data_IF_983735941915
#
_entry.id   IF_983735941915
#
_cell.length_a   1.000
_cell.length_b   1.000
_cell.length_c   1.000
_cell.angle_alpha   90.00
_cell.angle_beta   90.00
_cell.angle_gamma   90.00
#
_symmetry.space_group_name_H-M   'P 1'
#
loop_
_entity.id
_entity.type
_entity.pdbx_description
1 polymer ?
#
# COMPACT_ATOMS: atom_id res chain seq x y z
N UNK A 1 -26.12 -20.76 -9.49
CA UNK A 1 -26.92 -20.05 -8.81
C UNK A 1 -25.83 -18.54 -9.12
N UNK A 2 -26.27 -17.28 -9.32
CA UNK A 2 -26.45 -16.71 -10.00
C UNK A 2 -25.87 -15.31 -8.68
N UNK A 3 -24.66 -14.61 -8.70
CA UNK A 3 -24.72 -13.28 -7.49
C UNK A 3 -24.40 -12.09 -8.08
N UNK A 4 -24.83 -11.07 -7.60
CA UNK A 4 -24.73 -9.56 -8.13
C UNK A 4 -24.12 -9.37 -7.22
N UNK A 5 -22.75 -8.65 -7.24
CA UNK A 5 -22.62 -7.47 -6.79
C UNK A 5 -22.69 -5.95 -7.07
N UNK A 6 -23.35 -5.53 -5.93
CA UNK A 6 -23.53 -3.68 -6.26
C UNK A 6 -22.76 -3.04 -5.79
N UNK A 7 -21.95 -2.02 -6.46
CA UNK A 7 -21.06 -0.86 -5.73
C UNK A 7 -20.70 0.58 -6.21
N UNK A 8 -20.56 1.41 -5.01
CA UNK A 8 -20.60 2.84 -5.52
C UNK A 8 -19.70 3.12 -6.19
N UNK A 9 -18.60 1.83 -6.46
CA UNK A 9 -17.63 1.97 -6.94
C UNK A 9 -16.88 0.55 -7.95
N UNK A 10 -15.56 0.04 -7.36
CA UNK A 10 -15.45 -0.90 -8.63
C UNK A 10 -15.93 -2.07 -8.36
N UNK A 11 -16.53 -2.59 -7.09
CA UNK A 11 -16.84 -4.00 -7.24
C UNK A 11 -16.22 -5.14 -6.55
N UNK A 12 -14.80 -4.26 -7.06
CA UNK A 12 -13.74 -5.26 -5.93
C UNK A 12 -13.95 -5.56 -4.93
N UNK A 13 -14.31 -5.11 -3.74
CA UNK A 13 -14.07 -5.65 -2.00
C UNK A 13 -15.48 -6.71 -2.54
N UNK A 14 -16.46 -6.27 -2.71
CA UNK A 14 -17.91 -7.58 -3.10
C UNK A 14 -17.21 -8.68 -3.80
N UNK A 15 -16.66 -8.76 -4.82
CA UNK A 15 -16.26 -9.93 -5.67
C UNK A 15 -15.01 -10.53 -5.02
N UNK A 16 -14.11 -9.90 -4.58
CA UNK A 16 -13.55 -10.50 -3.23
C UNK A 16 -14.05 -11.63 -2.18
N UNK A 17 -14.97 -10.48 -1.69
CA UNK A 17 -15.59 -11.80 -0.12
C UNK A 17 -16.94 -12.85 -1.22
N UNK A 18 -16.90 -12.21 -2.14
CA UNK A 18 -17.94 -13.61 -2.20
C UNK A 18 -17.32 -14.67 -3.21
N UNK A 19 -16.39 -14.37 -3.83
CA UNK A 19 -15.14 -15.64 -4.40
C UNK A 19 -14.64 -16.18 -3.16
N UNK A 20 -13.95 -15.41 -2.02
CA UNK A 20 -14.18 -16.19 -0.96
C UNK A 20 -14.99 -17.15 -0.61
N UNK A 21 -16.15 -16.68 -0.05
CA UNK A 21 -16.82 -17.31 0.34
C UNK A 21 -17.42 -18.79 -0.45
N UNK A 22 -18.00 -18.91 -1.70
CA UNK A 22 -17.97 -19.63 -2.64
C UNK A 22 -16.85 -20.75 -2.88
N UNK A 23 -15.92 -20.62 -2.36
CA UNK A 23 -14.58 -21.30 -2.37
C UNK A 23 -14.75 -22.94 -1.21
N UNK A 24 -16.05 -22.36 -0.25
CA UNK A 24 -16.85 -23.22 0.68
C UNK A 24 -17.93 -24.50 0.13
N UNK A 25 -18.33 -24.38 -1.26
CA UNK A 25 -18.86 -24.99 -2.11
C UNK A 25 -18.56 -25.51 -3.24
N UNK A 26 -19.09 -26.64 -3.75
CA UNK A 26 -18.45 -26.99 -5.02
C UNK A 26 -20.03 -27.04 -5.68
N UNK A 27 -20.46 -26.12 -6.03
CA UNK A 27 -21.40 -26.00 -6.81
C UNK A 27 -21.03 -24.75 -8.07
N UNK A 28 -21.79 -24.69 -9.41
CA UNK A 28 -21.53 -23.94 -10.31
C UNK A 28 -22.54 -22.83 -9.97
N UNK A 29 -21.21 -21.49 -9.98
CA UNK A 29 -21.91 -20.44 -9.88
C UNK A 29 -21.18 -19.36 -11.32
N UNK A 30 -21.98 -18.12 -11.19
CA UNK A 30 -21.86 -16.83 -12.06
C UNK A 30 -21.62 -15.85 -11.07
N UNK A 31 -20.75 -14.83 -11.44
CA UNK A 31 -20.79 -13.44 -10.84
C UNK A 31 -21.08 -12.25 -11.60
N UNK A 32 -22.05 -11.63 -11.83
CA UNK A 32 -22.01 -10.26 -12.41
C UNK A 32 -22.23 -8.98 -11.07
N UNK A 33 -21.10 -8.39 -11.71
CA UNK A 33 -21.11 -6.98 -10.82
C UNK A 33 -21.50 -5.77 -11.57
N UNK A 34 -22.17 -4.99 -10.56
CA UNK A 34 -22.56 -3.61 -11.09
C UNK A 34 -21.92 -2.55 -10.17
N UNK A 35 -21.16 -1.52 -11.30
CA UNK A 35 -20.11 -0.88 -10.82
C UNK A 35 -20.72 0.52 -10.49
N UNK A 36 -20.17 1.63 -10.15
CA UNK A 36 -20.86 2.99 -9.71
C UNK A 36 -22.06 2.85 -9.89
N UNK A 37 -22.90 2.30 -9.16
CA UNK A 37 -24.32 2.51 -8.15
C UNK A 37 -24.55 3.53 -7.83
N UNK A 38 -25.03 4.74 -8.08
CA UNK A 38 -24.62 5.99 -7.43
C UNK A 38 -26.34 6.74 -7.18
N UNK A 39 -27.40 6.20 -7.91
CA UNK A 39 -28.54 6.37 -7.74
C UNK A 39 -29.49 5.48 -7.63
N UNK A 40 -30.90 5.91 -7.28
CA UNK A 40 -32.26 4.91 -6.53
C UNK A 40 -32.79 4.14 -7.92
N UNK A 41 -32.46 5.20 -9.15
CA UNK A 41 -33.33 4.07 -10.65
C UNK A 41 -32.39 3.11 -10.76
N UNK A 42 -30.75 3.03 -10.47
CA UNK A 42 -30.07 2.30 -10.99
C UNK A 42 -30.06 1.11 -10.24
N UNK A 43 -30.25 1.15 -8.55
CA UNK A 43 -30.65 0.47 -8.04
C UNK A 43 -32.07 -0.11 -8.31
N UNK A 44 -32.60 -0.08 -8.53
CA UNK A 44 -34.16 -0.35 -9.21
C UNK A 44 -34.18 -1.25 -10.01
N UNK A 45 -32.92 -1.08 -11.28
CA UNK A 45 -32.83 -1.89 -12.80
C UNK A 45 -32.06 -2.92 -12.19
N UNK A 46 -31.12 -2.96 -11.38
CA UNK A 46 -30.05 -3.81 -10.87
C UNK A 46 -31.13 -4.79 -9.83
N UNK A 47 -32.12 -4.17 -8.93
CA UNK A 47 -32.83 -5.06 -8.40
C UNK A 47 -33.77 -6.24 -8.97
N UNK A 48 -34.40 -5.60 -10.22
CA UNK A 48 -35.32 -5.76 -11.41
C UNK A 48 -34.70 -7.19 -12.28
N UNK A 49 -33.15 -7.22 -12.51
CA UNK A 49 -32.54 -7.97 -13.31
C UNK A 49 -32.30 -8.91 -12.36
N UNK A 50 -32.07 -8.80 -10.67
CA UNK A 50 -31.38 -9.98 -9.93
C UNK A 50 -32.75 -10.51 -9.85
N UNK A 51 -33.94 -9.94 -9.48
CA UNK A 51 -35.47 -10.84 -9.57
C UNK A 51 -35.38 -11.68 -10.56
N UNK A 52 -35.41 -11.36 -11.89
CA UNK A 52 -35.57 -12.02 -13.13
C UNK A 52 -34.21 -13.33 -13.42
N UNK A 53 -33.23 -13.22 -13.00
CA UNK A 53 -32.41 -14.23 -12.66
C UNK A 53 -31.95 -15.07 -11.69
N UNK A 54 -33.09 -14.73 -10.16
CA UNK A 54 -33.12 -15.66 -8.83
C UNK A 54 -31.60 -15.42 -8.40
N UNK A 55 -31.11 -14.30 -8.23
CA UNK A 55 -29.74 -13.72 -8.18
C UNK A 55 -29.78 -13.10 -6.31
N UNK A 56 -28.51 -14.12 -5.72
CA UNK A 56 -28.03 -13.44 -4.40
C UNK A 56 -27.43 -12.15 -4.73
N UNK A 57 -28.08 -11.11 -4.25
CA UNK A 57 -27.37 -9.43 -4.12
C UNK A 57 -26.41 -8.78 -2.76
N UNK A 58 -25.18 -8.96 -3.20
CA UNK A 58 -24.17 -8.61 -2.46
C UNK A 58 -24.08 -7.37 -2.21
N UNK A 59 -23.89 -6.02 -1.69
CA UNK A 59 -23.89 -5.04 -1.73
C UNK A 59 -22.93 -4.11 -1.11
N UNK A 60 -22.27 -3.26 -1.57
CA UNK A 60 -21.27 -2.42 -0.93
C UNK A 60 -21.20 -0.98 -1.06
N UNK A 61 -21.93 -0.61 -0.90
CA UNK A 61 -22.94 0.65 -1.03
C UNK A 61 -22.81 1.36 0.68
N UNK A 62 -22.53 2.67 0.61
CA UNK A 62 -22.41 3.50 1.86
C UNK A 62 -23.50 4.70 1.74
N UNK A 63 -23.91 4.89 0.99
CA UNK A 63 -24.68 6.15 1.14
C UNK A 63 -25.82 5.87 1.92
N UNK A 64 -26.29 6.01 2.46
CA UNK A 64 -28.14 5.98 3.28
C UNK A 64 -29.02 5.64 2.39
N UNK A 65 -29.27 6.91 1.69
CA UNK A 65 -30.51 6.81 0.91
C UNK A 65 -30.68 5.85 -0.18
N UNK A 66 -29.21 5.32 -1.05
CA UNK A 66 -28.98 4.06 -1.66
C UNK A 66 -29.16 2.73 -1.31
N UNK A 67 -28.51 2.80 -0.10
CA UNK A 67 -28.58 1.17 0.88
C UNK A 67 -30.05 1.00 1.12
N UNK A 68 -30.74 2.35 1.91
CA UNK A 68 -32.65 1.85 2.15
C UNK A 68 -33.17 1.83 0.68
N UNK A 69 -32.87 2.23 -0.35
CA UNK A 69 -34.09 2.38 -1.31
C UNK A 69 -33.21 0.78 -1.95
N UNK A 70 -32.08 0.19 -1.85
CA UNK A 70 -31.58 -1.17 -2.79
C UNK A 70 -32.42 -2.20 -1.22
N UNK A 71 -32.33 -2.22 -0.15
CA UNK A 71 -33.03 -2.90 0.93
C UNK A 71 -34.56 -2.53 0.33
N UNK A 72 -35.16 -1.64 0.18
CA UNK A 72 -36.50 -1.87 0.14
C UNK A 72 -36.88 -2.48 -1.32
N UNK A 73 -36.41 -2.53 -2.20
CA UNK A 73 -36.73 -3.00 -3.56
C UNK A 73 -36.32 -4.28 -3.33
N UNK A 74 -35.20 -4.88 -2.94
CA UNK A 74 -34.86 -6.05 -2.59
C UNK A 74 -36.47 -7.12 -1.66
N UNK A 75 -36.36 -6.41 -0.64
CA UNK A 75 -38.05 -6.92 -0.12
C UNK A 75 -38.79 -6.58 -0.67
N UNK A 76 -39.24 -5.89 -1.59
CA UNK A 76 -40.44 -5.89 -2.27
C UNK A 76 -41.11 -6.77 -3.47
N UNK A 77 -39.27 -7.08 -3.76
CA UNK A 77 -39.34 -8.44 -5.05
C UNK A 77 -39.20 -9.74 -4.34
N UNK A 78 -38.73 -9.73 -2.95
CA UNK A 78 -38.36 -11.21 -2.40
C UNK A 78 -36.54 -11.41 -2.96
N UNK A 79 -36.19 -10.99 -3.16
CA UNK A 79 -34.43 -10.55 -3.49
C UNK A 79 -33.71 -10.52 -2.59
N UNK A 80 -32.68 -11.69 -2.56
CA UNK A 80 -32.17 -12.14 -1.14
C UNK A 80 -30.57 -10.92 -1.17
N UNK A 81 -30.95 -9.82 -0.50
CA UNK A 81 -29.71 -8.97 -0.34
C UNK A 81 -28.68 -8.70 0.93
N UNK A 82 -27.71 -8.90 0.35
CA UNK A 82 -26.65 -8.84 1.70
C UNK A 82 -26.16 -7.41 2.09
N UNK A 83 -25.52 -6.69 2.94
CA UNK A 83 -25.03 -5.42 3.07
C UNK A 83 -23.85 -6.16 3.51
N UNK A 84 -22.74 -6.39 2.81
CA UNK A 84 -21.44 -6.71 3.17
C UNK A 84 -20.61 -5.80 4.41
N UNK A 85 -21.04 -4.81 4.45
CA UNK A 85 -19.67 -3.53 4.57
C UNK A 85 -20.50 -2.70 6.24
N UNK A 86 -21.21 -2.71 5.92
CA UNK A 86 -22.75 -2.05 6.92
C UNK A 86 -22.69 -2.40 8.63
N UNK A 87 -22.64 -4.13 8.60
CA UNK A 87 -22.46 -4.44 9.80
C UNK A 87 -20.63 -4.51 10.37
N UNK A 88 -19.97 -4.21 9.64
CA UNK A 88 -18.37 -4.13 10.25
C UNK A 88 -18.56 -2.42 10.43
N UNK A 89 -19.00 -1.38 9.59
CA UNK A 89 -19.05 -0.08 9.93
C UNK A 89 -19.16 0.35 11.22
N UNK A 90 -20.45 -0.34 10.98
CA UNK A 90 -21.48 0.36 12.48
C UNK A 90 -20.32 -0.63 13.89
N UNK A 91 -19.83 -1.66 13.85
CA UNK A 91 -19.04 -2.07 14.93
C UNK A 91 -18.08 -1.05 15.06
N UNK A 92 -17.17 -1.08 14.23
CA UNK A 92 -15.96 -0.03 14.17
C UNK A 92 -16.35 1.70 14.20
N UNK A 93 -17.88 2.36 14.48
CA UNK A 93 -18.08 3.37 14.91
C UNK A 93 -18.32 3.35 16.19
N UNK A 94 -18.69 2.41 16.83
CA UNK A 94 -19.23 2.49 18.04
C UNK A 94 -18.01 2.10 19.10
N UNK A 95 -16.45 1.21 18.51
CA UNK A 95 -16.09 1.33 19.00
C UNK A 95 -14.67 2.57 19.14
N UNK A 96 -15.02 3.33 17.65
CA UNK A 96 -14.23 4.50 17.88
C UNK A 96 -15.30 5.80 18.21
N UNK A 97 -16.01 5.72 19.05
CA UNK A 97 -17.12 6.46 19.12
C UNK A 97 -17.06 7.61 18.05
N UNK A 98 -17.25 7.44 17.17
CA UNK A 98 -17.17 8.13 15.70
C UNK A 98 -18.39 7.92 15.16
N UNK A 99 -19.11 9.11 14.22
CA UNK A 99 -20.16 8.77 13.28
C UNK A 99 -19.38 8.31 12.12
N UNK A 100 -19.77 6.80 11.03
CA UNK A 100 -19.00 7.21 9.65
C UNK A 100 -19.08 8.34 8.78
N UNK A 101 -18.63 8.59 7.86
CA UNK A 101 -18.43 9.66 7.08
C UNK A 101 -19.69 9.66 5.85
N UNK A 102 -20.20 7.83 5.70
CA UNK A 102 -21.09 7.76 4.45
C UNK A 102 -21.29 8.35 3.11
N UNK A 103 -19.96 8.90 2.66
CA UNK A 103 -19.27 9.05 1.50
C UNK A 103 -19.10 8.06 0.19
N UNK A 104 -19.87 8.15 -0.62
CA UNK A 104 -19.65 7.39 -1.92
C UNK A 104 -18.06 7.60 -2.62
N UNK A 105 -17.98 5.73 -2.71
CA UNK A 105 -16.50 6.11 -3.10
C UNK A 105 -15.33 6.22 -1.78
N UNK A 106 -15.39 6.75 -0.60
CA UNK A 106 -14.74 6.43 0.59
C UNK A 106 -13.72 5.08 0.57
N UNK A 107 -14.08 3.78 -0.26
CA UNK A 107 -13.49 2.85 -0.71
C UNK A 107 -12.27 3.43 -1.63
N UNK A 108 -13.00 4.35 -2.90
CA UNK A 108 -11.79 5.11 -3.73
C UNK A 108 -11.15 6.22 -2.62
N UNK A 109 -11.08 6.27 -1.48
CA UNK A 109 -10.29 7.26 -0.93
C UNK A 109 -9.15 6.84 -0.34
N UNK A 110 -9.25 5.73 -0.41
CA UNK A 110 -7.80 4.86 -0.88
C UNK A 110 -6.96 5.49 -2.49
N UNK A 111 -7.79 6.60 -3.05
CA UNK A 111 -7.37 7.20 -4.04
C UNK A 111 -5.91 7.86 -4.16
N UNK A 112 -5.96 7.98 -2.21
CA UNK A 112 -4.51 9.00 -2.24
C UNK A 112 -3.04 7.37 -2.50
N UNK A 113 -3.37 6.33 -1.80
CA UNK A 113 -2.41 5.32 -2.02
C UNK A 113 -2.41 5.06 -3.66
N UNK A 114 -3.67 4.78 -4.10
CA UNK A 114 -3.44 4.34 -5.80
C UNK A 114 -2.57 5.86 -6.40
N UNK A 115 -2.97 6.76 -6.24
CA UNK A 115 -2.37 7.72 -6.80
C UNK A 115 -0.88 7.78 -6.46
N UNK A 116 -0.71 7.53 -5.10
CA UNK A 116 0.81 7.75 -4.72
C UNK A 116 2.03 6.26 -5.30
N UNK A 117 0.64 5.51 -4.97
CA UNK A 117 1.48 4.26 -5.88
C UNK A 117 2.19 4.58 -7.66
N UNK A 118 0.79 5.29 -8.55
CA UNK A 118 1.21 5.87 -9.71
C UNK A 118 2.08 6.72 -9.56
N UNK A 119 2.25 7.86 -8.73
CA UNK A 119 3.10 9.04 -8.69
C UNK A 119 4.62 7.83 -8.14
N UNK A 120 4.70 6.81 -7.54
CA UNK A 120 5.72 6.05 -6.74
C UNK A 120 6.56 5.54 -7.89
N UNK A 121 5.53 4.53 -8.76
CA UNK A 121 6.12 3.87 -9.81
C UNK A 121 6.78 5.12 -11.18
N UNK A 122 5.45 5.94 -11.56
CA UNK A 122 6.19 7.37 -12.31
C UNK A 122 7.38 7.59 -11.92
N UNK A 123 7.91 8.00 -10.73
CA UNK A 123 9.28 8.57 -10.26
C UNK A 123 10.17 6.98 -10.66
N UNK A 124 10.01 6.18 -9.81
CA UNK A 124 10.69 4.74 -10.43
C UNK A 124 11.17 4.76 -11.65
N UNK A 125 10.40 4.81 -12.68
CA UNK A 125 10.34 4.47 -14.00
C UNK A 125 11.25 5.81 -14.49
N UNK A 126 11.48 7.21 -13.90
CA UNK A 126 11.51 8.56 -14.60
C UNK A 126 13.47 8.29 -14.10
N UNK A 127 13.69 7.86 -12.63
CA UNK A 127 15.03 7.81 -11.84
C UNK A 127 16.06 6.10 -11.94
N UNK A 128 15.30 5.49 -12.80
CA UNK A 128 16.03 4.17 -13.09
C UNK A 128 17.28 4.25 -13.83
N UNK A 129 17.96 3.62 -13.51
CA UNK A 129 19.74 3.43 -13.79
C UNK A 129 20.58 5.19 -13.77
N UNK A 130 19.79 5.64 -12.88
CA UNK A 130 20.57 7.05 -12.98
C UNK A 130 19.88 7.75 -13.94
N UNK A 131 18.92 8.03 -14.40
CA UNK A 131 18.33 8.65 -15.42
C UNK A 131 18.03 9.84 -15.05
N UNK A 132 18.02 10.38 -13.92
CA UNK A 132 17.69 12.15 -13.21
C UNK A 132 17.90 11.98 -12.15
N UNK A 133 19.05 12.56 -11.83
CA UNK A 133 19.77 12.92 -10.34
C UNK A 133 19.40 13.97 -9.93
N UNK A 134 18.58 15.00 -10.24
CA UNK A 134 18.05 16.01 -10.15
C UNK A 134 16.95 16.01 -8.83
N UNK A 135 15.98 15.23 -9.01
CA UNK A 135 14.74 15.13 -8.58
C UNK A 135 15.21 13.84 -7.19
N UNK A 136 16.45 13.61 -7.09
CA UNK A 136 16.89 12.46 -6.53
C UNK A 136 16.37 12.34 -5.07
N UNK A 137 16.13 13.83 -4.71
CA UNK A 137 15.87 14.10 -3.10
C UNK A 137 14.69 13.91 -2.69
N UNK A 138 13.67 14.06 -4.23
CA UNK A 138 12.52 13.73 -3.76
C UNK A 138 11.67 12.15 -3.62
N UNK A 139 13.06 11.23 -3.42
CA UNK A 139 12.86 9.74 -3.39
C UNK A 139 12.55 9.49 -1.88
N UNK A 140 12.07 8.70 -1.35
CA UNK A 140 11.93 7.75 -0.26
C UNK A 140 13.01 7.04 0.33
N UNK A 141 13.10 6.08 -0.72
CA UNK A 141 14.54 4.81 -0.89
C UNK A 141 15.10 5.22 -2.32
N UNK A 142 16.60 5.29 -1.85
CA UNK A 142 17.71 4.99 -3.38
C UNK A 142 18.16 4.07 -2.72
N UNK A 143 17.98 3.01 -3.62
CA UNK A 143 18.99 1.98 -4.20
C UNK A 143 20.25 2.11 -4.72
N UNK A 144 21.54 1.69 -4.14
CA UNK A 144 22.56 2.01 -4.79
C UNK A 144 23.04 0.78 -4.59
N UNK A 145 24.09 0.54 -6.18
CA UNK A 145 25.28 -0.79 -6.05
C UNK A 145 25.81 -1.15 -7.44
N UNK A 146 27.04 -1.88 -7.56
CA UNK A 146 27.54 -2.55 -8.67
C UNK A 146 26.14 -2.57 -10.02
N UNK A 147 26.31 -2.91 -11.48
CA UNK A 147 26.22 -3.23 -11.91
C UNK A 147 25.28 -5.08 -12.06
N UNK A 148 24.10 -5.41 -12.22
CA UNK A 148 23.68 -6.42 -11.98
C UNK A 148 23.28 -6.72 -10.58
N UNK A 149 22.61 -6.13 -9.27
CA UNK A 149 22.43 -6.22 -8.35
C UNK A 149 20.76 -6.57 -8.10
N UNK A 150 20.12 -6.28 -9.63
CA UNK A 150 18.41 -6.54 -9.32
C UNK A 150 18.12 -5.54 -9.28
N UNK A 151 18.84 -4.24 -9.15
CA UNK A 151 18.32 -2.47 -8.67
C UNK A 151 16.76 -2.51 -9.41
N UNK A 152 17.14 -2.59 -10.52
CA UNK A 152 15.95 -1.91 -11.81
C UNK A 152 14.64 -3.18 -11.12
N UNK A 153 14.65 -4.38 -11.14
CA UNK A 153 13.05 -5.16 -10.49
C UNK A 153 13.26 -4.27 -9.13
N UNK A 154 13.60 -4.28 -7.92
CA UNK A 154 13.57 -3.76 -7.00
C UNK A 154 13.25 -2.67 -6.41
N UNK A 155 13.51 -1.58 -7.62
CA UNK A 155 12.79 0.03 -7.64
C UNK A 155 11.44 -0.19 -7.73
N UNK A 156 11.40 -1.14 -8.78
CA UNK A 156 9.42 -1.42 -9.64
C UNK A 156 8.84 -2.20 -8.71
N UNK A 157 9.63 -2.68 -7.68
CA UNK A 157 8.53 -3.47 -6.68
C UNK A 157 8.31 -2.89 -5.46
N UNK A 158 9.37 -1.97 -5.21
CA UNK A 158 9.21 -1.19 -3.67
C UNK A 158 8.51 0.01 -4.39
N UNK A 159 8.02 0.98 -5.68
CA UNK A 159 7.47 1.67 -6.21
C UNK A 159 5.87 1.09 -6.27
N UNK A 160 5.58 -0.52 -6.63
CA UNK A 160 4.33 -0.88 -6.32
C UNK A 160 3.88 -0.90 -5.15
N UNK A 161 4.62 -0.82 -4.23
CA UNK A 161 4.20 -1.10 -3.09
C UNK A 161 3.94 0.32 -2.23
N UNK A 162 4.32 1.05 -3.06
CA UNK A 162 3.80 2.80 -2.86
C UNK A 162 5.11 3.97 -2.26
N UNK A 163 6.39 3.51 -2.82
CA UNK A 163 7.57 3.96 -2.34
C UNK A 163 8.34 5.00 -3.29
N UNK A 164 8.53 5.97 -3.89
CA UNK A 164 9.29 6.72 -4.39
C UNK A 164 10.26 5.94 -4.83
N UNK A 165 11.14 5.60 -5.80
CA UNK A 165 12.49 4.89 -5.33
C UNK A 165 13.43 5.13 -6.67
N UNK A 166 14.51 5.69 -6.33
CA UNK A 166 15.25 5.98 -6.97
C UNK A 166 16.72 4.98 -7.20
N UNK A 167 17.12 4.37 -8.40
CA UNK A 167 18.20 3.55 -8.71
C UNK A 167 19.58 4.21 -9.00
N UNK A 168 20.46 4.26 -8.39
CA UNK A 168 21.79 5.04 -8.87
C UNK A 168 22.76 4.15 -9.07
N UNK A 169 22.95 3.81 -9.96
CA UNK A 169 24.01 2.35 -10.55
C UNK A 169 26.24 2.98 -9.73
N UNK A 170 26.47 2.38 -9.05
CA UNK A 170 27.83 2.86 -8.92
C UNK A 170 28.75 2.23 -10.30
N UNK A 171 29.63 2.72 -10.84
CA UNK A 171 30.01 2.57 -12.59
C UNK A 171 31.84 3.02 -11.86
N UNK A 172 32.77 1.34 -12.20
CA UNK A 172 33.96 1.41 -11.90
C UNK A 172 34.69 2.66 -12.05
N UNK A 173 35.34 3.11 -11.45
CA UNK A 173 36.30 4.44 -12.14
C UNK A 173 35.52 5.90 -12.41
N UNK A 174 34.05 6.14 -11.75
CA UNK A 174 33.49 6.87 -12.06
C UNK A 174 33.10 7.37 -10.75
N UNK A 175 33.04 8.64 -9.81
CA UNK A 175 32.71 9.07 -8.97
C UNK A 175 31.21 8.94 -8.50
N UNK A 176 30.83 8.58 -7.52
CA UNK A 176 29.62 8.51 -7.21
C UNK A 176 28.91 10.04 -7.18
N UNK A 177 27.48 10.63 -7.85
CA UNK A 177 26.68 11.78 -8.18
C UNK A 177 26.84 12.23 -6.98
N UNK A 178 27.11 13.31 -6.53
CA UNK A 178 27.26 14.11 -5.10
C UNK A 178 25.35 14.20 -4.86
N UNK A 179 24.43 14.32 -5.68
CA UNK A 179 22.97 13.98 -5.03
C UNK A 179 23.01 13.08 -4.72
N UNK A 180 23.38 11.83 -4.65
CA UNK A 180 23.51 10.32 -3.84
C UNK A 180 24.04 10.97 -2.83
N UNK A 181 25.10 11.40 -3.20
CA UNK A 181 26.30 11.43 -1.67
C UNK A 181 25.51 12.64 -0.15
N UNK A 182 24.74 13.08 -0.52
CA UNK A 182 24.27 14.38 0.19
C UNK A 182 22.64 14.15 0.79
N UNK A 183 22.14 12.50 0.27
CA UNK A 183 20.84 12.00 0.22
C UNK A 183 20.74 11.87 1.98
N UNK A 184 20.14 11.82 2.62
CA UNK A 184 19.56 11.65 3.93
C UNK A 184 19.86 9.84 3.96
N UNK A 185 21.38 9.56 4.91
CA UNK A 185 22.12 8.11 4.78
C UNK A 185 20.98 7.20 4.88
N UNK A 186 19.71 7.21 5.84
CA UNK A 186 18.59 6.63 6.34
C UNK A 186 18.10 5.84 5.22
N UNK A 187 17.45 6.28 3.85
CA UNK A 187 16.97 6.67 2.67
C UNK A 187 17.54 5.87 1.88
N UNK A 188 19.16 5.22 1.95
CA UNK A 188 19.76 4.90 0.72
C UNK A 188 20.26 3.73 1.16
N UNK A 189 19.88 3.09 0.37
CA UNK A 189 20.46 1.20 0.30
C UNK A 189 21.63 0.85 -0.87
N UNK A 190 22.62 0.38 -0.16
CA UNK A 190 23.99 -0.50 -1.08
C UNK A 190 23.40 -1.66 -1.20
N UNK A 191 23.03 -2.27 -2.42
CA UNK A 191 22.99 -3.36 -2.76
C UNK A 191 24.62 -4.07 -2.89
N UNK A 192 24.40 -5.48 -1.79
CA UNK A 192 25.69 -6.49 -2.52
C UNK A 192 25.38 -7.48 -2.92
N UNK A 193 25.87 -8.52 -3.47
CA UNK A 193 25.89 -9.71 -4.27
C UNK A 193 27.20 -10.46 -4.26
N UNK A 194 27.19 -11.85 -3.75
CA UNK A 194 28.10 -12.52 -3.77
C UNK A 194 28.94 -12.38 -5.09
N UNK A 195 30.84 -12.80 -5.50
CA UNK A 195 31.21 -12.72 -6.63
C UNK A 195 30.29 -13.54 -7.79
N UNK A 196 30.37 -14.94 -7.14
CA UNK A 196 29.91 -16.19 -7.66
C UNK A 196 28.76 -16.15 -8.05
N UNK A 197 27.32 -15.69 -7.68
CA UNK A 197 26.39 -15.07 -8.25
C UNK A 197 26.06 -14.05 -9.28
N UNK A 198 27.32 -13.21 -9.16
CA UNK A 198 27.33 -11.79 -9.89
C UNK A 198 27.71 -12.01 -11.16
N UNK A 199 28.65 -12.99 -11.19
CA UNK A 199 29.65 -13.60 -12.19
C UNK A 199 28.73 -14.57 -13.34
N UNK A 200 27.64 -15.58 -12.60
CA UNK A 200 26.79 -15.97 -13.31
C UNK A 200 25.92 -15.29 -13.82
N UNK A 201 25.20 -14.14 -13.13
CA UNK A 201 24.45 -13.01 -13.84
C UNK A 201 25.14 -12.42 -15.13
N UNK A 202 26.32 -11.72 -14.66
CA UNK A 202 26.90 -11.54 -15.68
C UNK A 202 27.13 -12.22 -16.79
N UNK A 203 27.76 -13.61 -16.93
CA UNK A 203 27.82 -14.25 -17.91
C UNK A 203 26.41 -14.76 -18.52
N UNK A 204 25.23 -15.09 -18.01
CA UNK A 204 24.15 -15.31 -18.97
C UNK A 204 23.41 -13.87 -19.80
N UNK A 205 23.78 -12.84 -19.34
CA UNK A 205 23.77 -11.34 -19.59
C UNK A 205 24.29 -11.70 -21.19
N UNK A 206 25.76 -11.65 -21.04
CA UNK A 206 26.60 -11.38 -22.50
C UNK A 206 26.01 -12.60 -22.83
N UNK A 207 26.03 -13.82 -22.61
CA UNK A 207 25.20 -15.28 -23.63
C UNK A 207 23.65 -14.57 -24.66
N UNK A 208 23.13 -13.96 -23.37
CA UNK A 208 21.88 -13.40 -24.10
C UNK A 208 21.65 -12.34 -25.42
N UNK A 209 23.35 -11.25 -25.29
CA UNK A 209 23.59 -10.49 -26.03
C UNK A 209 24.04 -10.73 -27.18
N UNK A 210 24.75 -11.97 -27.17
CA UNK A 210 25.86 -12.16 -28.40
C UNK A 210 26.89 -11.58 -28.51
N UNK A 211 27.04 -11.13 -27.43
CA UNK A 211 28.25 -9.98 -26.98
C UNK A 211 29.82 -10.80 -26.93
N UNK A 212 30.58 -10.42 -27.22
CA UNK A 212 31.90 -10.71 -27.36
C UNK A 212 32.32 -10.28 -25.77
N UNK A 213 33.00 -11.43 -25.08
CA UNK A 213 33.11 -11.74 -23.91
C UNK A 213 34.31 -10.28 -23.28
N UNK A 214 33.47 -9.44 -22.35
CA UNK A 214 34.24 -8.24 -21.75
C UNK A 214 35.51 -9.33 -20.97
N UNK A 215 36.61 -9.15 -21.29
CA UNK A 215 37.55 -9.30 -19.68
C UNK A 215 37.37 -9.31 -18.75
N UNK A 216 37.21 -7.81 -18.35
CA UNK A 216 36.90 -6.95 -17.33
C UNK A 216 35.39 -7.23 -16.60
N UNK A 217 34.62 -7.44 -17.48
CA UNK A 217 32.94 -7.54 -16.82
C UNK A 217 33.04 -8.99 -16.26
N UNK A 218 33.70 -9.84 -16.20
CA UNK A 218 33.15 -10.97 -16.36
C UNK A 218 34.33 -11.88 -15.56
N UNK A 219 35.79 -10.99 -15.25
CA UNK A 219 36.85 -11.25 -14.80
C UNK A 219 36.40 -11.02 -13.11
N UNK A 220 36.45 -12.69 -12.31
CA UNK A 220 36.64 -12.52 -11.15
C UNK A 220 37.26 -11.61 -10.22
N UNK A 221 38.13 -11.39 -10.13
CA UNK A 221 39.30 -10.28 -9.83
C UNK A 221 38.91 -8.83 -9.66
N UNK A 222 38.66 -8.78 -11.07
CA UNK A 222 37.62 -7.51 -11.19
C UNK A 222 36.55 -6.94 -10.57
N UNK A 223 35.61 -8.12 -10.74
CA UNK A 223 34.41 -8.33 -9.88
C UNK A 223 34.70 -8.18 -7.92
N UNK A 224 35.47 -9.28 -8.02
CA UNK A 224 35.37 -8.93 -6.74
C UNK A 224 36.23 -7.29 -6.20
N UNK A 225 37.13 -6.86 -6.52
CA UNK A 225 37.47 -5.15 -6.23
C UNK A 225 36.59 -4.61 -6.34
N UNK A 226 35.67 -4.84 -7.54
CA UNK A 226 34.18 -3.61 -7.76
C UNK A 226 33.44 -3.69 -6.51
N UNK A 227 33.62 -5.12 -5.95
CA UNK A 227 32.76 -5.44 -4.87
C UNK A 227 32.77 -4.74 -3.52
N UNK A 228 34.24 -5.10 -3.60
CA UNK A 228 35.05 -4.41 -2.53
C UNK A 228 34.92 -3.05 -2.24
N UNK A 229 34.79 -2.18 -3.16
CA UNK A 229 35.25 -1.15 -3.28
C UNK A 229 34.23 -0.14 -2.93
N UNK A 230 32.81 -0.91 -3.88
CA UNK A 230 31.00 -0.40 -3.18
C UNK A 230 30.96 -0.41 -1.50
N UNK A 231 30.95 -1.61 -1.22
CA UNK A 231 31.14 -1.88 0.21
C UNK A 231 32.10 -0.88 1.25
N UNK A 232 33.18 -0.28 0.67
CA UNK A 232 33.97 0.57 1.30
C UNK A 232 33.58 1.85 1.64
N UNK A 233 32.62 2.59 0.22
CA UNK A 233 31.79 3.48 0.03
C UNK A 233 30.42 3.59 0.77
N UNK A 234 29.98 1.82 1.44
CA UNK A 234 28.85 2.10 1.73
C UNK A 234 29.32 2.16 3.31
N UNK A 235 30.00 1.45 4.04
CA UNK A 235 30.81 1.86 5.33
C UNK A 235 30.73 3.24 5.25
N UNK A 236 31.32 3.99 4.41
CA UNK A 236 31.77 5.45 4.54
C UNK A 236 31.04 6.37 4.98
N UNK A 237 29.78 6.27 4.17
CA UNK A 237 28.88 6.79 3.65
C UNK A 237 27.72 6.59 4.97
N UNK A 238 27.91 5.31 5.42
CA UNK A 238 27.35 4.88 7.03
C UNK A 238 25.52 4.63 6.17
N UNK A 239 25.67 3.74 5.18
CA UNK A 239 24.71 3.66 3.91
C UNK A 239 24.35 1.86 4.59
N UNK A 240 22.74 1.60 5.23
CA UNK A 240 22.39 0.32 4.82
C UNK A 240 22.51 -0.88 4.19
N UNK A 241 23.44 -1.63 3.99
CA UNK A 241 23.34 -2.77 2.91
C UNK A 241 22.77 -3.92 3.18
N UNK A 242 22.10 -4.27 1.95
CA UNK A 242 21.21 -5.44 1.74
C UNK A 242 21.86 -6.27 0.80
N UNK A 243 22.23 -7.39 1.25
CA UNK A 243 22.71 -8.46 0.82
C UNK A 243 21.41 -9.64 -0.15
N UNK A 244 21.93 -9.64 -1.92
CA UNK A 244 20.69 -10.18 -2.43
C UNK A 244 21.34 -11.64 -3.10
N UNK A 245 21.98 -11.75 -2.65
CA UNK A 245 22.32 -12.81 -3.53
C UNK A 245 21.42 -14.29 -2.86
N UNK A 246 21.13 -14.90 -4.09
CA UNK A 246 19.79 -16.45 -4.27
C UNK A 246 18.44 -15.46 -3.39
N UNK A 247 17.95 -14.33 -3.45
CA UNK A 247 16.87 -14.05 -2.52
C UNK A 247 16.00 -13.64 -3.53
N UNK A 248 14.42 -14.00 -3.52
CA UNK A 248 13.30 -13.35 -3.95
C UNK A 248 13.50 -11.76 -4.03
N UNK A 249 12.93 -10.83 -4.88
CA UNK A 249 12.79 -9.24 -5.12
C UNK A 249 12.18 -9.06 -4.12
N UNK A 250 10.88 -10.04 -3.53
CA UNK A 250 9.68 -9.52 -2.50
C UNK A 250 10.46 -9.61 -1.32
N UNK A 251 11.70 -10.37 -0.90
CA UNK A 251 12.07 -10.97 -0.01
C UNK A 251 13.33 -9.81 0.35
N UNK A 252 13.75 -9.17 -0.61
CA UNK A 252 14.53 -8.09 0.03
C UNK A 252 14.30 -6.84 -0.15
N UNK A 253 12.64 -6.54 -0.66
CA UNK A 253 11.81 -5.16 -0.66
C UNK A 253 11.60 -5.37 0.56
N UNK A 254 10.79 -6.79 1.49
CA UNK A 254 10.24 -6.35 2.74
C UNK A 254 11.73 -6.13 4.12
N UNK A 255 12.94 -6.56 3.61
CA UNK A 255 14.09 -5.73 4.61
C UNK A 255 14.19 -4.69 4.40
N UNK A 256 14.24 -3.95 3.26
CA UNK A 256 14.34 -2.73 2.92
C UNK A 256 13.10 -1.92 3.52
N UNK A 257 12.31 -1.91 3.11
CA UNK A 257 10.78 -1.60 3.53
C UNK A 257 10.91 -1.27 5.43
N UNK A 258 11.37 -2.35 5.96
CA UNK A 258 11.21 -2.83 7.57
C UNK A 258 12.22 -1.86 7.95
N UNK A 259 13.29 -1.74 7.12
CA UNK A 259 14.78 -0.64 7.96
C UNK A 259 13.96 0.47 7.46
N UNK A 260 13.49 1.03 6.37
CA UNK A 260 13.54 1.93 6.09
C UNK A 260 12.35 2.94 7.21
N UNK A 261 11.12 1.91 7.07
CA UNK A 261 9.73 2.41 8.40
C UNK A 261 10.42 2.32 9.98
N UNK A 262 11.51 1.71 10.22
CA UNK A 262 12.12 1.97 11.56
C UNK A 262 13.34 2.98 11.67
N UNK A 263 13.58 3.32 10.81
CA UNK A 263 14.23 4.47 10.88
C UNK A 263 13.88 5.96 10.77
N UNK A 264 12.71 5.93 9.83
CA UNK A 264 12.00 7.20 9.26
C UNK A 264 10.73 7.35 9.57
N UNK A 265 10.00 5.97 9.46
CA UNK A 265 8.32 6.24 10.15
C UNK A 265 8.11 6.40 11.81
N UNK A 266 9.16 6.58 12.24
CA UNK A 266 9.00 6.79 13.80
C UNK A 266 9.02 8.84 13.62
N UNK A 267 9.10 9.85 12.65
CA UNK A 267 8.65 10.70 12.55
C UNK A 267 7.36 11.09 11.48
N UNK A 268 6.75 10.39 10.90
CA UNK A 268 5.56 10.35 10.89
C UNK A 268 4.37 10.58 11.90
N UNK A 269 4.53 9.90 12.95
CA UNK A 269 3.22 9.85 13.74
C UNK A 269 2.90 10.89 14.67
N UNK A 270 4.09 12.12 14.34
CA UNK A 270 4.10 12.80 15.77
C UNK A 270 3.22 14.16 15.28
N UNK A 271 2.34 14.12 14.28
CA UNK A 271 1.89 15.65 13.57
C UNK A 271 -0.04 15.45 13.56
N UNK A 272 -0.40 14.64 14.76
CA UNK A 272 -1.60 14.51 14.54
C UNK A 272 -2.57 14.25 15.47
N UNK A 273 -1.49 14.80 17.23
CA UNK A 273 -2.43 14.94 18.50
C UNK A 273 -2.99 16.47 18.36
N UNK A 274 -4.46 16.58 18.81
CA UNK A 274 -4.93 17.79 18.86
C UNK A 274 -4.63 17.93 20.53
N UNK A 275 -4.12 19.64 20.37
CA UNK A 275 -3.96 20.00 21.02
C UNK A 275 -5.30 20.49 21.97
N UNK A 276 -5.60 19.81 23.46
CA UNK A 276 -6.32 20.24 23.78
C UNK A 276 -5.80 21.01 25.28
N UNK A 277 -5.79 22.59 24.99
CA UNK A 277 -5.76 23.26 25.70
C UNK A 277 -6.70 22.84 27.28
N UNK A 278 -6.16 23.03 27.94
CA UNK A 278 -7.16 23.14 29.38
C UNK A 278 -8.46 24.24 29.57
N UNK A 279 -9.59 24.01 29.27
CA UNK A 279 -10.59 24.53 29.28
C UNK A 279 -10.78 24.98 31.24
N UNK A 280 -10.54 25.82 31.84
CA UNK A 280 -11.16 26.16 33.37
C UNK A 280 -12.58 26.85 32.90
N UNK A 281 -13.51 25.55 33.70
CA UNK A 281 -14.68 26.07 33.80
C UNK A 281 -15.21 25.16 34.97
N UNK A 282 -15.40 26.21 35.89
CA UNK A 282 -15.72 26.00 37.36
C UNK A 282 -17.71 25.79 37.11
N UNK A 283 -17.87 24.50 37.89
CA UNK A 283 -19.40 24.15 37.87
C UNK A 283 -19.72 24.84 39.64
N UNK A 284 -21.10 25.65 39.75
CA UNK A 284 -21.04 25.79 41.16
C UNK A 284 -21.60 24.87 42.45
N UNK A 285 -21.32 25.18 43.30
CA UNK A 285 -22.17 24.24 44.44
C UNK A 285 -23.57 23.52 44.36
N UNK A 286 -23.98 22.97 45.10
CA UNK A 286 -25.52 22.86 45.08
C UNK A 286 -26.05 23.55 46.06
N UNK A 287 -27.36 24.06 46.71
CA UNK A 287 -27.58 24.39 48.08
C UNK A 287 -27.82 22.87 48.51
N UNK A 288 -27.44 23.28 50.15
CA UNK A 288 -27.94 22.46 51.01
C UNK A 288 -28.94 22.04 51.48
N UNK A 289 -29.79 20.96 51.88
CA UNK A 289 -31.10 20.62 51.99
C UNK A 289 -30.80 20.25 53.64
N UNK A 290 -31.68 20.71 54.32
CA UNK A 290 -32.07 20.70 55.67
C UNK A 290 -32.38 19.10 56.29
N UNK A 291 -31.99 18.83 57.07
CA UNK A 291 -31.89 17.47 57.55
C UNK A 291 -32.82 17.82 58.62
N UNK A 292 -34.18 17.26 58.82
CA UNK A 292 -35.12 17.03 59.83
C UNK A 292 -35.19 15.74 60.15
N UNK A 293 -34.22 15.82 61.52
CA UNK A 293 -34.33 14.62 62.43
C UNK A 293 -35.27 14.48 63.24
N UNK A 294 -35.72 13.40 63.74
CA UNK A 294 -37.25 12.75 64.48
C UNK A 294 -36.36 13.16 66.02
N UNK A 295 -37.75 13.92 66.69
CA UNK A 295 -37.13 13.65 68.15
C UNK A 295 -38.47 13.17 68.94
N UNK A 296 -38.01 12.19 69.85
CA UNK A 296 -38.40 11.71 70.96
C UNK A 296 -39.35 12.19 71.56
N UNK A 297 -40.56 11.85 72.65
CA UNK A 297 -41.72 12.49 73.45
C UNK A 297 -42.30 13.89 72.97
#
# INVERSE_FOLDING_TARGET
>A
MTVFVVSDGTGDTGSAAVRAAMIQFRHRWRLRVFRDTRSVSEVRRVVEQAEQANALVVFSLVEGEIVEALQREADNRGVVAVDLLGPLIMRVAQRLKVEPRHQPGLLHGFSDDYFDRVDAVEFAVRHDDGANLRTLHEADIVLTGVSRTSKTPLSMYLAQRGYKTGNVPLVTGIDPPKELLELDKRRVFGLTVDPATLLSVRTARLRSMRAPSSTDYTDPDQVMLELDRARKLFRRQGWQTVDVSGRAVEENASKIIDAYEATVGQGRGASGAPTSAPSTSAAPAPPAGSGSGPTSD
#
